data_IF_610970201100
#
_entry.id   IF_610970201100
#
_cell.length_a   1.000
_cell.length_b   1.000
_cell.length_c   1.000
_cell.angle_alpha   90.00
_cell.angle_beta   90.00
_cell.angle_gamma   90.00
#
_symmetry.space_group_name_H-M   'P 1'
#
loop_
_entity.id
_entity.type
_entity.pdbx_description
1 polymer ?
#
# COMPACT_ATOMS: atom_id res chain seq x y z
N UNK A 1 -9.99 4.90 -12.78
CA UNK A 1 -8.55 5.93 -12.12
C UNK A 1 -7.76 7.18 -12.88
N UNK A 2 -7.53 7.04 -14.31
CA UNK A 2 -6.72 7.68 -14.85
C UNK A 2 -7.34 9.02 -14.18
N UNK A 3 -8.78 9.59 -14.42
CA UNK A 3 -8.96 10.68 -14.19
C UNK A 3 -9.34 11.11 -12.80
N UNK A 4 -9.11 10.35 -11.94
CA UNK A 4 -9.54 10.34 -10.49
C UNK A 4 -7.43 10.68 -10.26
N UNK A 5 -6.78 9.76 -10.46
CA UNK A 5 -5.49 10.40 -10.25
C UNK A 5 -4.92 11.82 -10.90
N UNK A 6 -5.04 11.90 -12.12
CA UNK A 6 -5.01 13.57 -12.85
C UNK A 6 -5.98 14.48 -11.72
N UNK A 7 -6.80 14.64 -11.21
CA UNK A 7 -7.37 15.39 -10.55
C UNK A 7 -7.05 15.15 -9.28
N UNK A 8 -6.19 14.13 -8.27
CA UNK A 8 -5.02 14.04 -7.11
C UNK A 8 -3.96 14.78 -7.39
N UNK A 9 -3.24 14.59 -8.51
CA UNK A 9 -1.93 15.15 -9.01
C UNK A 9 -2.25 16.43 -9.83
N UNK A 10 -2.72 17.17 -10.39
CA UNK A 10 -2.70 17.89 -11.48
C UNK A 10 -3.60 19.28 -10.83
N UNK A 11 -4.72 18.09 -9.69
CA UNK A 11 -5.56 19.74 -9.49
C UNK A 11 -5.38 20.21 -7.58
N UNK A 12 -5.61 18.95 -7.29
CA UNK A 12 -6.15 19.00 -5.79
C UNK A 12 -4.75 19.32 -4.63
N UNK A 13 -3.42 17.81 -5.23
CA UNK A 13 -2.41 18.53 -4.18
C UNK A 13 -1.53 19.46 -4.64
N UNK A 14 -1.11 20.33 -6.01
CA UNK A 14 -1.07 21.92 -6.16
C UNK A 14 -2.14 22.57 -5.92
N UNK A 15 -3.48 22.64 -5.44
CA UNK A 15 -3.95 23.89 -4.73
C UNK A 15 -3.42 23.03 -3.37
N UNK A 16 -3.34 22.12 -2.39
CA UNK A 16 -3.03 21.89 -0.84
C UNK A 16 -1.59 22.61 -0.76
N UNK A 17 -0.58 22.22 -1.79
CA UNK A 17 0.92 22.79 -1.53
C UNK A 17 1.06 24.49 -1.96
N UNK A 18 -0.09 24.89 -2.29
CA UNK A 18 -0.12 26.49 -2.54
C UNK A 18 -0.51 27.19 -1.36
N UNK A 19 -1.69 26.42 -0.63
CA UNK A 19 -2.31 27.21 0.21
C UNK A 19 -1.55 26.58 1.70
N UNK A 20 -1.05 25.59 1.89
CA UNK A 20 -0.60 25.25 3.08
C UNK A 20 0.85 24.83 2.59
N UNK A 21 1.95 24.92 4.13
CA UNK A 21 3.10 24.86 4.81
C UNK A 21 3.18 23.12 4.30
N UNK A 22 3.37 22.67 3.54
CA UNK A 22 3.87 21.04 2.58
C UNK A 22 5.08 20.54 2.51
N UNK A 23 5.42 19.36 2.62
CA UNK A 23 6.67 19.11 2.58
C UNK A 23 6.43 18.69 0.95
N UNK A 24 7.98 19.08 -0.11
CA UNK A 24 7.53 18.68 -1.35
C UNK A 24 8.64 17.49 -1.67
N UNK A 25 7.99 16.76 -2.55
CA UNK A 25 8.27 15.28 -3.39
C UNK A 25 8.06 13.98 -2.71
N UNK A 26 7.88 13.56 -3.20
CA UNK A 26 7.68 12.25 -2.83
C UNK A 26 7.76 11.14 -1.91
N UNK A 27 8.71 11.69 -1.21
CA UNK A 27 9.22 11.30 0.59
C UNK A 27 8.26 11.74 1.36
N UNK A 28 7.17 12.78 1.07
CA UNK A 28 6.45 13.84 1.83
C UNK A 28 5.57 13.64 1.83
N UNK A 29 5.09 12.60 0.74
CA UNK A 29 3.20 12.36 -0.25
C UNK A 29 3.06 11.22 0.24
N UNK A 30 1.82 11.06 0.76
CA UNK A 30 1.39 9.95 0.99
C UNK A 30 -0.07 9.57 0.85
N UNK A 31 -0.58 8.41 -0.34
CA UNK A 31 -1.90 8.16 -0.01
C UNK A 31 -1.92 6.48 0.83
N UNK A 32 -3.09 6.58 0.95
CA UNK A 32 -3.89 5.46 1.76
C UNK A 32 -5.03 5.19 1.45
N UNK A 33 -5.62 4.02 1.54
CA UNK A 33 -7.27 3.61 1.58
C UNK A 33 -7.19 2.00 1.81
N UNK A 34 -9.06 1.94 2.00
CA UNK A 34 -9.21 0.45 2.92
C UNK A 34 -9.33 -0.06 1.59
N UNK A 35 -9.56 -1.43 1.34
CA UNK A 35 -10.57 -2.22 0.69
C UNK A 35 -10.52 -2.23 -1.02
N UNK A 36 -11.19 -1.39 -1.71
CA UNK A 36 -11.19 -1.04 -3.03
C UNK A 36 -10.42 0.45 -3.33
N UNK A 37 -11.08 0.91 -2.00
CA UNK A 37 -9.61 2.73 -2.00
C UNK A 37 -7.82 1.71 -1.75
N UNK A 38 -7.74 0.66 -0.87
CA UNK A 38 -6.03 0.21 -0.79
C UNK A 38 -6.10 -0.27 -2.40
N UNK A 39 -6.58 -1.18 -3.07
CA UNK A 39 -6.14 -1.39 -4.73
C UNK A 39 -5.84 0.11 -5.32
N UNK A 40 -7.06 1.09 -5.42
CA UNK A 40 -7.11 2.36 -5.89
C UNK A 40 -5.77 3.32 -5.19
N UNK A 41 -5.33 3.21 -3.97
CA UNK A 41 -4.29 3.61 -3.14
C UNK A 41 -2.75 2.94 -4.18
N UNK A 42 -2.81 1.84 -4.02
CA UNK A 42 -1.53 1.00 -4.68
C UNK A 42 -1.21 1.26 -6.27
N UNK A 43 -2.55 1.26 -7.27
CA UNK A 43 -2.70 1.69 -8.65
C UNK A 43 -2.33 3.66 -8.40
N UNK A 44 -1.86 4.14 -8.20
CA UNK A 44 -1.62 5.70 -7.94
C UNK A 44 -0.14 5.24 -7.55
N UNK A 45 0.28 5.42 -6.68
CA UNK A 45 1.67 5.31 -6.34
C UNK A 45 2.42 4.41 -7.44
N UNK A 46 1.60 3.60 -8.07
CA UNK A 46 2.19 2.73 -9.39
C UNK A 46 2.16 3.88 -10.25
N UNK A 47 1.49 4.30 -10.70
CA UNK A 47 1.17 5.23 -11.65
C UNK A 47 1.70 6.37 -11.63
N UNK A 48 2.33 7.30 -10.61
CA UNK A 48 2.48 8.45 -10.41
C UNK A 48 3.23 8.74 -8.74
N UNK A 49 4.76 7.20 -9.23
CA UNK A 49 5.56 7.13 -8.07
C UNK A 49 6.78 8.87 -7.43
N UNK A 50 6.32 9.41 -8.63
CA UNK A 50 7.38 10.77 -8.49
C UNK A 50 6.24 11.76 -7.69
N UNK A 51 5.32 11.23 -7.50
CA UNK A 51 4.12 12.32 -6.67
C UNK A 51 3.85 11.60 -5.27
N UNK A 52 3.64 10.16 -5.46
CA UNK A 52 3.07 9.65 -4.39
C UNK A 52 3.95 8.37 -3.81
N UNK A 53 5.05 8.85 -3.24
CA UNK A 53 6.55 7.92 -2.98
C UNK A 53 5.73 6.86 -1.54
N UNK A 54 5.02 7.20 -0.57
CA UNK A 54 4.62 6.32 0.15
C UNK A 54 3.01 5.75 -0.01
N UNK A 55 2.80 4.84 0.62
CA UNK A 55 1.12 4.18 0.02
C UNK A 55 0.97 3.32 0.95
N UNK A 56 -0.22 3.38 1.77
CA UNK A 56 -0.86 2.35 2.55
C UNK A 56 -2.09 1.56 2.24
N UNK A 57 -2.10 0.26 1.78
CA UNK A 57 -2.73 -0.39 1.41
C UNK A 57 -3.73 -1.07 2.51
N UNK A 58 -4.77 -1.16 2.78
CA UNK A 58 -5.14 -1.89 4.01
C UNK A 58 -6.35 -2.41 3.57
N UNK A 59 -6.28 -3.60 3.73
CA UNK A 59 -7.37 -5.13 3.31
C UNK A 59 -7.52 -4.76 1.64
N UNK A 60 -6.22 -4.43 0.85
CA UNK A 60 -6.24 -4.03 -0.10
C UNK A 60 -7.47 -5.07 -1.62
N UNK A 61 -8.02 -4.68 -2.33
CA UNK A 61 -8.73 -5.89 -2.78
C UNK A 61 -8.55 -6.67 -4.54
N UNK A 62 -7.22 -7.23 -4.19
CA UNK A 62 -6.29 -7.93 -5.46
C UNK A 62 -6.89 -8.59 -6.20
N UNK A 63 -8.61 -9.53 -5.41
CA UNK A 63 -8.84 -10.01 -5.94
C UNK A 63 -9.94 -9.57 -7.27
N UNK A 64 -9.89 -8.15 -7.36
CA UNK A 64 -11.01 -7.19 -8.56
C UNK A 64 -10.84 -8.09 -9.72
N UNK A 65 -11.64 -7.59 -10.45
CA UNK A 65 -11.99 -8.63 -11.70
C UNK A 65 -11.16 -9.71 -12.05
N UNK A 66 -11.31 -10.51 -11.49
CA UNK A 66 -11.16 -11.91 -11.81
C UNK A 66 -9.50 -11.88 -11.59
N UNK A 67 -9.14 -11.39 -10.15
CA UNK A 67 -7.78 -11.19 -9.66
C UNK A 67 -6.76 -10.38 -11.02
N UNK A 68 -7.39 -9.98 -12.22
CA UNK A 68 -6.27 -9.16 -12.47
C UNK A 68 -5.81 -8.09 -12.42
N UNK A 69 -6.31 -6.71 -10.76
CA UNK A 69 -5.94 -6.12 -10.43
C UNK A 69 -4.89 -6.46 -9.69
N UNK A 70 -4.47 -8.23 -9.10
CA UNK A 70 -3.24 -8.48 -8.75
C UNK A 70 -1.85 -8.24 -10.08
N UNK A 71 -2.46 -9.08 -10.70
CA UNK A 71 -1.34 -9.48 -11.76
C UNK A 71 -1.13 -7.77 -12.42
N UNK A 72 -1.99 -7.02 -12.40
CA UNK A 72 -1.29 -5.63 -13.04
C UNK A 72 -0.19 -5.18 -12.09
N UNK A 73 -0.93 -4.59 -10.63
CA UNK A 73 0.23 -4.70 -9.86
C UNK A 73 1.39 -5.07 -9.42
N UNK A 74 1.57 -6.61 -9.87
CA UNK A 74 2.60 -7.12 -9.74
C UNK A 74 3.69 -7.08 -10.92
N UNK A 75 2.98 -6.52 -12.20
CA UNK A 75 4.11 -6.78 -13.19
C UNK A 75 4.35 -5.21 -13.28
N UNK A 76 3.95 -4.26 -12.72
CA UNK A 76 4.51 -2.70 -12.31
C UNK A 76 5.20 -2.43 -11.17
N UNK A 77 5.11 -3.73 -10.11
CA UNK A 77 5.99 -3.35 -8.85
C UNK A 77 7.14 -2.75 -9.10
N UNK A 78 8.06 -2.86 -9.97
CA UNK A 78 9.62 -2.30 -10.29
C UNK A 78 8.91 -0.68 -9.85
N UNK A 79 8.41 -0.22 -10.12
CA UNK A 79 7.63 1.28 -10.09
C UNK A 79 7.95 2.06 -8.92
N UNK A 80 7.40 0.84 -8.01
CA UNK A 80 7.86 1.32 -6.61
C UNK A 80 9.51 0.83 -5.49
N UNK A 81 9.68 1.00 -6.29
CA UNK A 81 11.53 0.69 -5.85
C UNK A 81 12.19 1.84 -4.82
N UNK A 82 11.62 3.12 -5.45
CA UNK A 82 11.97 4.39 -4.20
C UNK A 82 10.85 4.84 -3.38
N UNK A 83 10.19 4.09 -2.82
CA UNK A 83 8.59 4.21 -2.22
C UNK A 83 8.69 3.73 -0.87
N UNK A 84 7.80 3.89 0.31
CA UNK A 84 7.39 3.02 0.96
C UNK A 84 6.09 2.70 1.27
N UNK A 85 5.78 1.42 1.26
CA UNK A 85 4.87 0.48 0.98
C UNK A 85 4.20 -0.34 2.50
N UNK A 86 3.26 -0.02 3.14
CA UNK A 86 2.83 -0.49 3.47
C UNK A 86 1.11 -1.26 3.20
N UNK A 87 1.46 -2.77 3.49
CA UNK A 87 -0.25 -3.40 2.70
C UNK A 87 -0.31 -4.79 4.02
N UNK A 88 -1.76 -4.95 4.21
CA UNK A 88 -2.18 -5.79 4.89
C UNK A 88 -3.35 -6.42 4.32
N UNK A 89 -3.79 -7.57 4.98
CA UNK A 89 -5.09 -8.18 5.20
C UNK A 89 -5.12 -8.91 6.07
N UNK A 90 -6.22 -8.97 6.51
CA UNK A 90 -7.03 -9.82 7.67
C UNK A 90 -7.09 -11.01 7.27
N UNK A 91 -6.84 -12.03 8.16
CA UNK A 91 -6.98 -13.55 7.70
C UNK A 91 -8.34 -14.07 7.75
N UNK A 92 -9.71 -13.60 8.46
CA UNK A 92 -10.73 -14.06 8.07
C UNK A 92 -11.72 -13.44 7.32
N UNK A 93 -10.85 -12.69 6.46
CA UNK A 93 -11.53 -11.91 5.30
C UNK A 93 -11.73 -12.64 4.09
N UNK A 94 -12.97 -12.62 3.97
CA UNK A 94 -13.32 -13.40 2.44
C UNK A 94 -13.25 -15.13 2.43
N UNK A 95 -13.09 -15.26 3.77
CA UNK A 95 -13.35 -16.75 4.23
C UNK A 95 -14.31 -17.29 4.13
N UNK A 96 -15.03 -18.81 3.19
CA UNK A 96 -16.36 -19.56 3.08
C UNK A 96 -15.52 -20.90 2.94
N UNK A 97 -16.20 -22.18 3.54
CA UNK A 97 -16.01 -23.01 3.12
C UNK A 97 -15.77 -23.87 1.88
N UNK A 98 -14.91 -23.79 1.22
CA UNK A 98 -14.46 -24.04 0.17
C UNK A 98 -13.38 -23.11 -0.79
N UNK A 99 -12.81 -22.23 -0.20
CA UNK A 99 -12.20 -21.58 -0.67
C UNK A 99 -10.73 -21.61 -0.29
N UNK A 100 -9.82 -21.77 -2.30
CA UNK A 100 -9.34 -22.07 -2.45
C UNK A 100 -7.94 -20.96 -2.44
N UNK A 101 -8.51 -19.29 -2.30
CA UNK A 101 -7.21 -18.38 -2.44
C UNK A 101 -7.95 -17.31 -1.71
N UNK A 102 -7.95 -17.62 -0.92
CA UNK A 102 -8.17 -16.24 0.86
C UNK A 102 -7.73 -14.95 0.08
N UNK A 103 -8.12 -13.92 -0.01
CA UNK A 103 -7.36 -12.58 0.29
C UNK A 103 -6.12 -12.20 0.34
N UNK A 104 -5.79 -12.92 1.83
CA UNK A 104 -4.41 -13.16 2.31
C UNK A 104 -3.19 -13.35 1.53
N UNK A 105 -3.77 -14.70 0.59
CA UNK A 105 -2.55 -14.98 0.24
C UNK A 105 -2.29 -14.51 -1.06
N UNK A 106 -2.93 -13.50 -1.54
CA UNK A 106 -3.01 -12.86 -3.11
C UNK A 106 -2.24 -11.45 -2.58
N UNK A 107 -2.26 -11.10 -1.12
CA UNK A 107 -1.76 -9.98 -1.04
C UNK A 107 -0.42 -10.81 -0.62
N UNK A 108 0.17 -11.87 0.18
CA UNK A 108 1.56 -12.39 0.19
C UNK A 108 2.02 -12.42 -1.26
N UNK A 109 1.77 -12.71 -2.39
CA UNK A 109 2.31 -12.76 -3.76
C UNK A 109 3.07 -11.10 -3.88
N UNK A 110 1.86 -10.04 -3.75
CA UNK A 110 3.02 -8.74 -3.18
C UNK A 110 3.96 -8.72 -3.11
N UNK A 111 4.16 -9.64 -1.38
CA UNK A 111 5.23 -8.92 -0.84
C UNK A 111 6.37 -10.15 -1.03
N UNK A 112 5.77 -11.33 -1.52
CA UNK A 112 7.13 -11.89 -2.63
C UNK A 112 8.04 -11.38 -3.77
N UNK A 113 6.87 -10.84 -4.72
CA UNK A 113 7.01 -10.03 -5.57
C UNK A 113 8.29 -8.64 -5.48
N UNK A 114 7.73 -7.92 -4.40
CA UNK A 114 8.48 -6.87 -4.21
C UNK A 114 9.97 -7.54 -3.60
N UNK A 115 10.36 -8.84 -2.69
CA UNK A 115 11.36 -8.96 -2.42
C UNK A 115 12.23 -10.18 -3.20
N UNK A 116 11.52 -10.28 -4.67
CA UNK A 116 12.26 -10.85 -5.83
C UNK A 116 12.38 -9.92 -6.80
N UNK A 117 12.24 -8.29 -6.67
CA UNK A 117 13.20 -7.18 -7.07
C UNK A 117 13.75 -6.71 -6.02
N UNK A 118 14.42 -7.21 -5.13
CA UNK A 118 15.18 -6.22 -4.05
C UNK A 118 14.35 -5.60 -3.30
N UNK A 119 13.17 -5.55 -3.04
CA UNK A 119 12.63 -4.43 -1.87
C UNK A 119 12.97 -5.06 -0.80
N UNK A 120 13.54 -4.44 0.16
CA UNK A 120 13.48 -5.01 2.08
C UNK A 120 12.40 -4.64 2.70
N UNK A 121 11.69 -5.94 3.34
CA UNK A 121 10.82 -5.72 4.32
C UNK A 121 11.38 -4.61 5.04
N UNK A 122 10.69 -3.98 5.88
CA UNK A 122 11.02 -3.16 7.20
C UNK A 122 11.34 -1.68 6.80
N UNK A 123 12.55 -1.57 5.16
CA UNK A 123 12.47 -0.40 4.61
C UNK A 123 11.59 -0.09 3.26
N UNK A 124 11.92 -0.77 2.47
CA UNK A 124 11.21 -0.16 1.57
C UNK A 124 9.79 -0.65 1.56
N UNK A 125 9.29 -1.53 2.30
CA UNK A 125 7.71 -2.36 2.87
C UNK A 125 7.46 -2.99 3.57
N UNK A 126 6.42 -2.98 4.42
CA UNK A 126 5.67 -3.34 5.35
C UNK A 126 4.58 -4.80 5.29
N UNK A 127 4.38 -5.90 5.37
CA UNK A 127 3.67 -6.06 4.87
C UNK A 127 2.91 -6.97 6.29
N UNK A 128 1.57 -7.51 7.01
CA UNK A 128 1.36 -7.87 7.54
C UNK A 128 -0.05 -8.67 7.42
N UNK A 129 0.11 -10.14 7.80
CA UNK A 129 -1.44 -10.71 7.90
C UNK A 129 -2.02 -10.16 9.44
N UNK A 130 -3.60 -9.88 9.34
CA UNK A 130 -4.17 -9.61 10.62
C UNK A 130 -4.64 -10.93 11.33
N UNK A 131 -4.25 -11.73 12.45
CA UNK A 131 -4.62 -12.84 12.42
C UNK A 131 -5.96 -12.01 13.17
N UNK A 132 -6.78 -13.26 12.78
CA UNK A 132 -8.32 -12.83 13.09
C UNK A 132 -9.24 -11.47 12.89
N UNK A 133 -8.00 -10.86 11.96
CA UNK A 133 -8.71 -9.79 10.89
C UNK A 133 -9.68 -10.07 10.19
N UNK A 134 -10.68 -8.44 10.13
CA UNK A 134 -11.75 -9.21 9.19
C UNK A 134 -12.38 -7.63 8.44
N UNK A 135 -13.11 -7.21 7.27
CA UNK A 135 -13.08 -6.69 6.63
C UNK A 135 -14.27 -5.40 7.06
N UNK A 136 -13.46 -4.46 8.20
CA UNK A 136 -14.16 -3.88 8.89
C UNK A 136 -13.64 -2.59 9.23
N UNK A 137 -14.17 -1.32 9.54
CA UNK A 137 -13.99 -0.20 9.67
C UNK A 137 -12.96 -0.12 10.80
N UNK A 138 -13.40 -0.75 12.01
CA UNK A 138 -12.40 -1.09 13.45
C UNK A 138 -11.05 -1.49 13.26
N UNK A 139 -10.96 -2.65 12.80
CA UNK A 139 -9.94 -3.01 12.27
C UNK A 139 -8.82 -2.87 11.45
N UNK A 140 -9.07 -1.65 11.30
CA UNK A 140 -8.66 -1.07 10.10
C UNK A 140 -7.90 0.34 10.94
N UNK A 141 -8.85 0.87 11.41
CA UNK A 141 -8.58 2.08 12.58
C UNK A 141 -7.42 1.57 13.73
N UNK A 142 -7.38 0.39 13.80
CA UNK A 142 -6.54 -0.12 14.94
C UNK A 142 -5.34 -0.46 14.52
N UNK A 143 -4.91 0.11 13.54
CA UNK A 143 -3.66 -0.30 12.94
C UNK A 143 -3.01 1.14 12.24
N UNK A 144 -4.28 2.13 11.68
CA UNK A 144 -3.79 2.88 11.42
C UNK A 144 -2.75 3.73 11.79
N UNK A 145 -2.66 4.19 12.55
CA UNK A 145 -1.38 4.77 13.52
C UNK A 145 -0.08 3.94 12.99
N UNK A 146 0.04 2.88 13.04
CA UNK A 146 1.27 2.00 12.88
C UNK A 146 2.11 1.95 11.40
N UNK A 147 0.46 2.16 10.55
CA UNK A 147 0.56 2.30 9.17
C UNK A 147 1.50 4.09 8.94
N UNK A 148 0.91 4.96 9.27
CA UNK A 148 1.48 6.33 9.62
C UNK A 148 3.07 6.32 10.09
N UNK A 149 3.17 5.47 11.23
CA UNK A 149 4.34 5.52 11.45
C UNK A 149 5.68 4.68 10.63
N UNK A 150 5.05 3.78 9.49
CA UNK A 150 5.59 3.14 8.76
C UNK A 150 6.16 3.89 7.75
N UNK A 151 5.24 5.03 7.24
CA UNK A 151 5.38 5.47 6.20
C UNK A 151 6.10 6.55 6.60
N UNK A 152 5.83 7.69 7.27
CA UNK A 152 6.56 8.80 7.81
C UNK A 152 7.49 8.89 8.94
N UNK A 153 7.61 7.86 9.71
CA UNK A 153 8.78 7.55 10.40
C UNK A 153 10.34 7.25 9.81
N UNK A 154 11.12 8.18 10.61
CA UNK A 154 12.26 7.48 10.25
C UNK A 154 12.64 6.09 10.56
N UNK A 155 13.36 6.02 9.70
CA UNK A 155 13.86 4.08 9.71
C UNK A 155 14.61 3.90 10.91
N UNK A 156 14.80 2.98 11.88
CA UNK A 156 15.47 2.67 12.59
C UNK A 156 17.00 2.54 12.25
N UNK A 157 17.40 3.14 12.87
CA UNK A 157 19.01 2.98 12.53
C UNK A 157 20.04 1.99 12.71
N UNK A 158 19.01 1.38 14.02
CA UNK A 158 19.77 0.03 14.64
C UNK A 158 19.25 -1.41 14.29
N UNK A 159 18.76 -1.23 13.17
CA UNK A 159 18.02 -2.65 12.36
C UNK A 159 18.98 -3.10 11.08
N UNK A 160 20.33 -2.39 11.07
CA UNK A 160 21.60 -2.88 9.83
C UNK A 160 21.99 -4.05 10.85
N UNK A 161 21.35 -4.76 11.71
CA UNK A 161 22.42 -6.21 12.33
C UNK A 161 21.30 -7.13 12.29
N UNK A 162 20.59 -7.75 11.29
CA UNK A 162 20.44 -9.30 11.33
C UNK A 162 21.29 -9.95 10.32
N UNK A 163 22.30 -10.38 9.93
CA UNK A 163 23.06 -10.91 9.16
C UNK A 163 22.48 -12.39 8.97
#
# INVERSE_FOLDING_TARGET
ARNYGKFLTEELKPFIDSHYQTKAGPKNCGIAGSSLGGLVSLTLALDYPEVFGLCGAISASLWWANQKSLYDVLAQASRLSNSRIWFDMGTEEGKYPGCVNPPFTLTRLLASRLEQIGLLPGWNYYYQEIVGGQHHENDWRDRFDRILLFLFGKPDSSSKSIS
#
